data_IF_880807727249
#
_entry.id   IF_880807727249
#
_cell.length_a   1.000
_cell.length_b   1.000
_cell.length_c   1.000
_cell.angle_alpha   90.00
_cell.angle_beta   90.00
_cell.angle_gamma   90.00
#
_symmetry.space_group_name_H-M   'P 1'
#
loop_
_entity.id
_entity.type
_entity.pdbx_description
1 polymer ?
#
# COMPACT_ATOMS: atom_id res chain seq x y z
N UNK A 1 26.16 -4.22 14.72
CA UNK A 1 25.65 -3.36 13.58
C UNK A 1 25.32 -1.98 15.04
N UNK A 2 25.96 -1.08 14.63
CA UNK A 2 25.85 0.48 15.22
C UNK A 2 24.24 0.63 14.54
N UNK A 3 23.55 1.00 15.70
CA UNK A 3 21.68 1.22 15.15
C UNK A 3 21.77 2.91 14.69
N UNK A 4 21.43 2.71 13.43
CA UNK A 4 21.23 3.70 12.42
C UNK A 4 20.07 4.91 13.44
N UNK A 5 20.06 6.21 13.70
CA UNK A 5 19.09 7.00 13.78
C UNK A 5 18.18 6.41 13.28
N UNK A 6 17.10 6.88 12.93
CA UNK A 6 15.79 6.74 12.09
C UNK A 6 15.74 8.89 11.43
N UNK A 7 15.96 9.67 12.09
CA UNK A 7 16.36 10.37 11.74
C UNK A 7 17.30 11.15 10.47
N UNK A 8 18.28 10.16 10.60
CA UNK A 8 19.71 10.19 9.91
C UNK A 8 19.20 9.56 8.90
N UNK A 9 18.18 7.74 8.41
CA UNK A 9 17.50 7.40 7.45
C UNK A 9 16.53 8.54 6.74
N UNK A 10 15.68 9.14 7.35
CA UNK A 10 14.64 10.12 7.01
C UNK A 10 15.53 11.12 6.32
N UNK A 11 16.48 11.67 6.57
CA UNK A 11 17.21 12.70 5.97
C UNK A 11 17.75 12.42 4.83
N UNK A 12 18.83 10.79 5.10
CA UNK A 12 19.12 10.45 3.96
C UNK A 12 18.12 9.79 2.63
N UNK A 13 17.21 9.59 2.90
CA UNK A 13 15.90 9.39 1.89
C UNK A 13 15.38 10.42 1.62
N UNK A 14 15.10 11.77 1.65
CA UNK A 14 14.47 12.99 1.51
C UNK A 14 15.72 13.48 0.57
N UNK A 15 17.42 13.57 1.29
CA UNK A 15 18.39 14.29 -0.04
C UNK A 15 18.65 13.29 -1.16
N UNK A 16 17.92 12.24 -1.37
CA UNK A 16 18.01 11.31 -2.44
C UNK A 16 17.06 11.19 -3.38
N UNK A 17 15.45 12.15 -3.28
CA UNK A 17 14.74 12.34 -4.04
C UNK A 17 14.97 13.56 -5.19
N UNK A 18 15.06 13.15 -6.38
CA UNK A 18 15.47 14.42 -7.31
C UNK A 18 14.14 15.07 -7.53
N UNK A 19 13.11 15.10 -7.05
CA UNK A 19 11.97 15.98 -7.33
C UNK A 19 11.72 16.58 -5.90
N UNK A 20 11.23 17.84 -6.46
CA UNK A 20 11.08 19.07 -5.44
C UNK A 20 9.78 18.61 -4.08
N UNK A 21 10.35 18.36 -2.75
CA UNK A 21 9.08 18.51 -2.06
C UNK A 21 8.43 19.91 -1.51
N UNK A 22 7.45 19.88 -1.96
CA UNK A 22 6.33 21.46 -1.83
C UNK A 22 5.44 20.85 -0.67
N UNK A 23 5.75 21.80 0.62
CA UNK A 23 4.65 21.34 1.82
C UNK A 23 3.66 22.05 1.48
N UNK A 24 2.50 21.84 1.85
CA UNK A 24 1.36 22.09 2.62
C UNK A 24 0.39 21.91 3.72
N UNK A 25 0.10 23.02 4.18
CA UNK A 25 -0.61 22.81 5.45
C UNK A 25 -2.13 22.25 5.13
N UNK A 26 -2.61 21.49 6.45
CA UNK A 26 -3.90 20.31 5.40
C UNK A 26 -5.05 19.99 6.98
N UNK A 27 -5.54 20.04 7.16
CA UNK A 27 -6.38 19.39 7.64
C UNK A 27 -6.70 17.97 7.81
N UNK A 28 -6.03 17.39 6.75
CA UNK A 28 -6.18 15.73 7.01
C UNK A 28 -5.29 15.45 8.28
N UNK A 29 -5.95 14.16 8.92
CA UNK A 29 -5.08 13.51 10.50
C UNK A 29 -3.84 12.96 10.60
N UNK A 30 -3.45 12.71 8.98
CA UNK A 30 -2.05 12.48 9.04
C UNK A 30 -1.05 12.75 8.07
N UNK A 31 0.20 12.43 8.19
CA UNK A 31 1.35 12.99 7.05
C UNK A 31 0.74 12.10 5.76
N UNK A 32 0.59 12.67 4.48
CA UNK A 32 0.66 12.30 3.22
C UNK A 32 1.79 12.88 2.30
N UNK A 33 2.35 12.13 1.66
CA UNK A 33 3.05 12.40 0.58
C UNK A 33 2.55 12.10 -0.74
N UNK A 34 1.56 13.64 -1.86
CA UNK A 34 1.31 12.98 -2.97
C UNK A 34 2.48 13.16 -3.84
N UNK A 35 2.34 12.31 -5.04
CA UNK A 35 3.44 12.48 -5.84
C UNK A 35 2.88 13.13 -7.50
N UNK A 36 3.18 13.88 -7.91
CA UNK A 36 2.96 14.71 -9.40
C UNK A 36 4.03 14.23 -10.37
N UNK A 37 3.78 12.76 -10.95
CA UNK A 37 4.67 12.54 -11.84
C UNK A 37 5.23 13.40 -13.41
N UNK A 38 3.75 13.89 -13.80
CA UNK A 38 3.90 14.57 -14.64
C UNK A 38 4.77 16.06 -14.41
N UNK A 39 4.22 16.98 -13.49
CA UNK A 39 5.29 17.87 -13.47
C UNK A 39 6.34 17.60 -12.26
N UNK A 40 7.49 16.02 -11.89
CA UNK A 40 8.31 16.05 -10.95
C UNK A 40 8.38 16.39 -9.88
N UNK A 41 7.00 16.67 -9.02
CA UNK A 41 7.40 17.21 -7.53
C UNK A 41 6.30 16.27 -6.55
N UNK A 42 6.47 16.90 -5.55
CA UNK A 42 5.73 16.19 -4.46
C UNK A 42 5.69 17.33 -3.39
N UNK A 43 3.95 16.78 -3.09
CA UNK A 43 3.12 17.70 -2.34
C UNK A 43 3.29 16.77 -0.80
N UNK A 44 3.90 17.61 0.30
CA UNK A 44 3.35 16.99 1.66
C UNK A 44 2.24 17.87 2.12
N UNK A 45 2.00 16.83 2.86
CA UNK A 45 0.59 17.35 3.46
C UNK A 45 0.71 17.12 5.25
N UNK A 46 0.89 18.02 6.10
CA UNK A 46 0.99 17.85 7.54
C UNK A 46 -0.02 18.25 7.88
N UNK A 47 -0.63 17.47 9.37
CA UNK A 47 -1.27 17.65 9.68
C UNK A 47 -1.61 18.72 10.56
N UNK A 48 -2.55 19.95 10.37
CA UNK A 48 -2.13 21.24 11.36
C UNK A 48 -2.68 21.20 12.60
N UNK A 49 -2.75 20.05 13.64
CA UNK A 49 -3.01 19.87 14.95
C UNK A 49 -1.77 18.86 15.61
N UNK A 50 -1.40 19.63 16.55
CA UNK A 50 0.10 19.01 17.17
C UNK A 50 -0.51 17.62 18.25
N UNK A 51 -1.63 17.34 18.02
CA UNK A 51 -2.61 16.01 18.73
C UNK A 51 -2.34 14.63 18.31
N UNK A 52 -2.18 15.08 16.62
CA UNK A 52 -1.36 14.37 15.67
C UNK A 52 -0.01 14.06 15.17
N UNK A 53 0.77 14.28 16.06
CA UNK A 53 2.43 14.31 15.69
C UNK A 53 3.04 13.42 15.23
N UNK A 54 2.35 13.05 13.46
CA UNK A 54 3.10 11.53 12.92
C UNK A 54 4.73 11.14 13.14
N UNK A 55 4.83 9.92 13.43
CA UNK A 55 6.33 9.50 13.47
C UNK A 55 6.96 9.63 12.64
N UNK A 56 8.90 9.65 13.57
CA UNK A 56 9.71 9.84 11.99
C UNK A 56 9.49 8.66 10.94
N UNK A 57 8.56 7.38 11.69
CA UNK A 57 8.67 5.99 10.78
C UNK A 57 7.40 6.63 9.80
N UNK A 58 6.11 7.35 10.05
CA UNK A 58 5.31 7.53 9.23
C UNK A 58 5.85 8.34 7.98
N UNK A 59 6.64 9.23 8.58
CA UNK A 59 7.14 10.52 7.53
C UNK A 59 7.95 9.52 6.70
N UNK A 60 8.72 8.71 6.86
CA UNK A 60 9.77 7.17 6.35
C UNK A 60 8.38 7.08 5.44
N UNK A 61 7.58 5.94 5.99
CA UNK A 61 6.60 5.43 4.99
C UNK A 61 6.21 6.23 3.50
N UNK A 62 5.66 7.37 4.17
CA UNK A 62 5.31 8.51 2.88
C UNK A 62 6.39 8.39 1.33
N UNK A 63 7.61 8.85 2.48
CA UNK A 63 8.97 8.90 1.86
C UNK A 63 9.31 7.58 0.78
N UNK A 64 9.27 6.50 1.32
CA UNK A 64 9.17 5.48 0.98
C UNK A 64 8.06 5.72 -0.34
N UNK A 65 6.71 5.79 -0.63
CA UNK A 65 5.68 6.39 -1.96
C UNK A 65 6.32 6.89 -2.68
N UNK A 66 7.10 8.27 -2.36
CA UNK A 66 7.54 9.19 -2.96
C UNK A 66 8.63 8.39 -3.97
N UNK A 67 9.51 7.88 -3.39
CA UNK A 67 10.94 7.23 -3.76
C UNK A 67 10.49 6.02 -4.81
N UNK A 68 9.38 5.10 -4.31
CA UNK A 68 9.34 3.99 -5.32
C UNK A 68 8.53 4.82 -6.81
N UNK A 69 7.83 5.88 -6.87
CA UNK A 69 7.13 6.63 -7.88
C UNK A 69 8.25 7.25 -8.97
N UNK A 70 9.64 7.84 -7.82
CA UNK A 70 10.27 8.30 -9.14
C UNK A 70 11.10 7.29 -9.59
N UNK A 71 11.68 6.40 -8.78
CA UNK A 71 12.68 5.09 -8.69
C UNK A 71 12.42 3.87 -9.50
N UNK A 72 10.82 3.70 -9.06
CA UNK A 72 10.64 2.11 -9.67
C UNK A 72 8.94 2.46 -11.12
N UNK A 73 8.44 3.45 -10.39
CA UNK A 73 7.17 3.28 -11.33
C UNK A 73 6.53 4.42 -10.41
N UNK A 74 5.72 5.06 -12.00
CA UNK A 74 4.65 6.19 -11.23
C UNK A 74 3.66 5.56 -10.59
N UNK A 75 3.13 4.41 -10.78
CA UNK A 75 1.71 3.89 -10.66
C UNK A 75 1.68 3.77 -8.80
N UNK A 76 3.04 3.80 -7.96
CA UNK A 76 3.02 3.95 -6.64
C UNK A 76 2.73 4.88 -6.12
N UNK A 77 1.96 5.77 -6.63
CA UNK A 77 1.99 7.20 -6.25
C UNK A 77 0.36 6.72 -6.48
N UNK A 78 0.18 6.00 -5.10
CA UNK A 78 -1.48 5.60 -4.78
C UNK A 78 -2.73 6.66 -5.05
N UNK A 79 -2.30 8.05 -4.87
CA UNK A 79 -3.65 8.58 -5.86
C UNK A 79 -3.33 9.78 -6.78
N UNK A 80 -2.66 9.25 -7.98
CA UNK A 80 -2.71 9.93 -9.23
C UNK A 80 -2.60 9.52 -10.29
N UNK A 81 -2.79 8.43 -10.50
CA UNK A 81 -2.68 7.52 -12.08
C UNK A 81 -4.28 6.81 -12.23
N UNK A 82 -4.90 7.44 -11.93
CA UNK A 82 -6.55 7.34 -12.65
C UNK A 82 -7.08 8.10 -14.20
N UNK A 83 -7.28 7.19 -15.03
CA UNK A 83 -7.99 7.80 -15.89
C UNK A 83 -8.68 9.24 -15.91
N UNK A 84 -8.03 10.73 -16.71
CA UNK A 84 -9.10 11.65 -16.12
C UNK A 84 -10.60 11.35 -16.66
N UNK A 85 -11.16 10.44 -17.32
CA UNK A 85 -12.72 9.88 -17.13
C UNK A 85 -13.18 9.00 -16.54
N UNK A 86 -11.86 8.78 -15.16
CA UNK A 86 -12.27 7.69 -14.55
C UNK A 86 -13.73 7.75 -13.42
N UNK A 87 -14.78 7.66 -13.68
CA UNK A 87 -16.23 7.23 -12.76
C UNK A 87 -15.68 7.35 -11.07
N UNK A 88 -15.32 8.21 -10.23
CA UNK A 88 -14.65 8.20 -9.13
C UNK A 88 -15.60 7.13 -8.17
N UNK A 89 -16.82 6.70 -8.44
CA UNK A 89 -17.68 6.43 -8.09
C UNK A 89 -17.31 4.50 -8.32
N UNK A 90 -16.35 4.19 -9.37
CA UNK A 90 -16.24 2.96 -10.07
C UNK A 90 -14.51 2.78 -8.99
N UNK A 91 -13.93 3.84 -8.67
CA UNK A 91 -12.28 3.60 -8.40
C UNK A 91 -12.74 3.67 -6.39
N UNK A 92 -13.48 4.47 -6.00
CA UNK A 92 -13.35 4.04 -4.44
C UNK A 92 -13.41 2.80 -3.73
N UNK A 93 -14.24 1.85 -4.39
CA UNK A 93 -14.07 0.70 -3.49
C UNK A 93 -13.07 -0.15 -3.42
N UNK A 94 -11.96 0.32 -4.43
CA UNK A 94 -10.90 -0.51 -5.20
C UNK A 94 -9.08 0.27 -4.26
N UNK A 95 -9.38 1.88 -3.64
CA UNK A 95 -8.63 2.33 -3.29
C UNK A 95 -8.23 1.30 -1.77
N UNK A 96 -8.60 1.03 -1.34
CA UNK A 96 -8.26 -0.16 -0.01
C UNK A 96 -6.62 -1.01 -0.96
N UNK A 97 -7.53 -1.87 -1.41
CA UNK A 97 -6.36 -2.95 -2.21
C UNK A 97 -5.61 -2.50 -3.20
N UNK A 98 -5.20 -0.96 -3.58
CA UNK A 98 -4.56 -0.30 -3.72
C UNK A 98 -3.30 0.19 -3.09
N UNK A 99 -4.25 0.84 -2.45
CA UNK A 99 -3.49 1.27 -0.98
C UNK A 99 -2.23 0.39 -0.59
N UNK A 100 -3.14 -0.57 0.67
CA UNK A 100 -2.45 -1.76 1.14
C UNK A 100 -1.53 -2.55 -0.24
N UNK A 101 -1.55 -3.00 -0.86
CA UNK A 101 -0.74 -3.76 -2.23
C UNK A 101 0.59 -2.53 -2.12
N UNK A 102 0.46 -1.06 -2.31
CA UNK A 102 1.52 -0.26 -2.33
C UNK A 102 2.58 -0.65 -0.99
N UNK A 103 1.74 -0.36 -0.03
CA UNK A 103 2.27 -0.57 1.30
C UNK A 103 3.03 -1.68 1.89
N UNK A 104 2.67 -2.51 1.02
CA UNK A 104 3.29 -4.01 1.59
C UNK A 104 5.13 -3.62 0.81
N UNK A 105 5.19 -3.04 0.00
CA UNK A 105 6.58 -2.89 -0.72
C UNK A 105 7.26 -2.18 0.08
N UNK A 106 6.30 -0.95 0.39
CA UNK A 106 6.79 -0.19 1.29
C UNK A 106 7.16 -0.47 2.35
N UNK A 107 6.84 -1.07 3.24
CA UNK A 107 7.25 -1.58 4.56
C UNK A 107 8.20 -2.37 3.89
N UNK A 108 8.12 -3.19 3.08
CA UNK A 108 9.53 -3.93 3.52
C UNK A 108 10.75 -3.15 2.98
N UNK A 109 10.64 -2.57 2.19
CA UNK A 109 12.06 -1.41 2.29
C UNK A 109 12.25 -0.30 3.03
N UNK A 110 10.78 -0.25 4.50
CA UNK A 110 11.54 0.76 5.32
C UNK A 110 12.20 -0.86 6.75
N UNK A 111 11.70 -1.85 6.65
CA UNK A 111 12.26 -2.94 6.95
C UNK A 111 13.75 -3.41 6.83
N UNK A 112 13.97 -3.40 5.68
CA UNK A 112 15.27 -3.02 5.14
C UNK A 112 16.18 -1.98 5.53
N UNK A 113 15.40 -1.21 5.96
CA UNK A 113 15.92 0.52 6.51
C UNK A 113 16.22 -0.06 8.50
N UNK A 114 15.24 -0.42 8.54
CA UNK A 114 15.05 -0.41 10.07
C UNK A 114 14.41 -1.50 10.59
N UNK A 115 15.24 -2.24 10.65
CA UNK A 115 14.73 -3.92 10.77
C UNK A 115 13.93 -3.76 12.06
N UNK A 116 14.99 -3.27 13.59
CA UNK A 116 14.27 -3.41 14.67
C UNK A 116 13.28 -2.87 14.97
N UNK A 117 12.99 -1.39 14.48
CA UNK A 117 12.00 -0.40 14.89
C UNK A 117 10.77 -1.44 13.76
N UNK A 118 10.60 -1.31 12.61
CA UNK A 118 9.98 -1.96 12.34
C UNK A 118 9.10 -3.40 12.63
N UNK A 119 10.29 -4.78 13.29
CA UNK A 119 9.72 -5.33 13.91
C UNK A 119 8.97 -5.07 15.41
N UNK A 120 9.56 -3.98 15.98
CA UNK A 120 8.83 -3.50 17.02
C UNK A 120 7.54 -2.59 17.09
N UNK A 121 7.43 -1.98 15.70
CA UNK A 121 5.56 -1.83 15.29
C UNK A 121 5.08 -2.88 15.35
N UNK A 122 5.47 -3.68 14.14
CA UNK A 122 4.65 -5.06 14.25
C UNK A 122 4.22 -5.78 15.39
N UNK A 123 5.32 -5.71 16.16
CA UNK A 123 5.08 -6.89 17.43
C UNK A 123 3.47 -5.78 18.57
N UNK A 124 4.05 -4.27 18.11
CA UNK A 124 3.36 -3.51 19.23
C UNK A 124 1.55 -3.47 18.66
N UNK A 125 1.35 -3.69 17.14
CA UNK A 125 0.31 -3.43 15.73
C UNK A 125 -0.39 -4.91 16.66
N UNK A 126 -0.10 -5.78 16.42
CA UNK A 126 -0.90 -7.05 16.72
C UNK A 126 -1.54 -7.36 17.65
N UNK A 127 -1.63 -7.14 19.02
CA UNK A 127 -2.99 -6.97 19.69
C UNK A 127 -4.20 -6.45 19.39
N UNK A 128 -3.94 -5.06 18.39
CA UNK A 128 -5.23 -4.20 18.33
C UNK A 128 -5.85 -5.36 16.95
N UNK A 129 -4.68 -5.68 15.97
CA UNK A 129 -5.08 -6.87 14.80
C UNK A 129 -6.05 -8.30 15.29
N UNK A 130 -5.89 -8.81 16.61
CA UNK A 130 -6.63 -9.61 17.24
C UNK A 130 -7.74 -9.15 17.89
N UNK A 131 -7.92 -8.15 18.25
CA UNK A 131 -9.19 -7.05 19.23
C UNK A 131 -9.67 -6.65 18.03
N UNK A 132 -9.56 -6.19 16.67
CA UNK A 132 -10.24 -6.14 15.64
C UNK A 132 -11.16 -7.39 15.11
N UNK A 133 -10.51 -8.31 15.05
CA UNK A 133 -10.62 -9.80 14.33
C UNK A 133 -11.63 -10.07 15.02
N UNK A 134 -11.45 -9.95 16.61
CA UNK A 134 -12.25 -10.66 17.43
C UNK A 134 -13.85 -10.25 17.11
N UNK A 135 -14.38 -9.35 16.74
CA UNK A 135 -15.38 -8.62 16.87
C UNK A 135 -16.49 -9.56 16.18
N UNK A 136 -17.68 -9.67 16.55
CA UNK A 136 -19.09 -10.29 16.17
C UNK A 136 -19.21 -9.22 14.82
N UNK A 137 -18.81 -8.19 14.56
CA UNK A 137 -19.37 -7.67 13.23
C UNK A 137 -17.82 -7.34 12.43
N UNK A 138 -18.20 -7.60 10.78
CA UNK A 138 -16.92 -7.92 10.16
C UNK A 138 -16.76 -6.52 9.92
N UNK A 139 -15.70 -6.36 10.78
CA UNK A 139 -15.23 -4.62 9.73
C UNK A 139 -15.11 -4.17 8.55
N UNK A 140 -14.77 -3.14 8.04
CA UNK A 140 -14.89 -2.58 7.25
C UNK A 140 -13.60 -3.48 5.72
N UNK A 141 -13.68 -3.13 4.88
CA UNK A 141 -12.69 -4.03 3.82
C UNK A 141 -11.38 -3.37 4.00
N UNK A 142 -11.44 -1.37 3.93
CA UNK A 142 -9.91 -1.28 4.02
C UNK A 142 -9.24 -1.88 6.08
N UNK A 143 -9.68 -1.98 7.00
CA UNK A 143 -9.61 -2.62 8.07
C UNK A 143 -9.11 -3.94 7.87
N UNK A 144 -9.49 -4.61 7.05
CA UNK A 144 -9.84 -6.37 6.90
C UNK A 144 -8.00 -6.22 6.20
N UNK A 145 -8.02 -5.96 5.37
CA UNK A 145 -7.04 -5.33 4.46
C UNK A 145 -5.93 -5.05 5.45
N UNK A 146 -5.93 -3.92 5.78
CA UNK A 146 -4.47 -3.43 6.99
C UNK A 146 -4.42 -4.30 7.98
N UNK A 147 -5.06 -5.49 8.47
CA UNK A 147 -5.47 -5.92 9.74
C UNK A 147 -4.07 -7.28 8.75
N UNK A 148 -4.75 -7.59 7.96
CA UNK A 148 -3.83 -8.99 6.53
C UNK A 148 -2.47 -8.69 6.32
N UNK A 149 -2.51 -7.31 6.28
CA UNK A 149 -1.15 -7.04 5.81
C UNK A 149 -0.12 -7.10 7.05
N UNK A 150 -0.34 -6.82 8.44
CA UNK A 150 0.31 -6.85 9.41
C UNK A 150 0.47 -8.10 9.38
N UNK A 151 -0.48 -9.34 9.76
CA UNK A 151 -0.58 -10.58 9.83
C UNK A 151 0.63 -11.28 8.79
N UNK A 152 0.52 -10.57 7.31
CA UNK A 152 1.74 -11.15 6.36
C UNK A 152 2.81 -10.49 6.57
N UNK A 153 3.34 -9.20 7.40
CA UNK A 153 4.27 -9.21 7.55
C UNK A 153 5.24 -9.70 9.28
N UNK A 154 4.07 -10.15 9.53
CA UNK A 154 4.44 -10.94 11.11
C UNK A 154 5.24 -11.96 10.66
N UNK A 155 4.18 -13.11 10.41
CA UNK A 155 4.55 -14.03 9.52
C UNK A 155 6.28 -13.86 8.87
N UNK A 156 6.32 -13.43 8.26
CA UNK A 156 7.29 -12.94 7.35
C UNK A 156 8.89 -12.37 8.16
N UNK A 157 8.65 -11.59 8.82
CA UNK A 157 9.67 -10.56 9.66
C UNK A 157 9.96 -11.53 10.86
N UNK A 158 8.87 -11.79 11.65
CA UNK A 158 9.00 -12.23 13.10
C UNK A 158 8.99 -14.30 13.29
N UNK A 159 8.60 -14.03 12.07
CA UNK A 159 8.10 -15.94 11.80
C UNK A 159 7.04 -16.76 13.15
N UNK A 160 6.29 -15.56 13.14
CA UNK A 160 5.28 -15.90 13.94
C UNK A 160 4.23 -16.49 13.51
N UNK A 161 3.76 -17.45 13.95
CA UNK A 161 3.07 -19.09 13.84
C UNK A 161 1.54 -18.57 13.80
N UNK A 162 1.08 -17.49 13.03
CA UNK A 162 -0.24 -16.78 13.48
C UNK A 162 -1.11 -17.94 12.77
N UNK A 163 -2.12 -18.31 13.10
CA UNK A 163 -3.06 -19.25 12.22
C UNK A 163 -4.02 -18.33 11.64
N UNK A 164 -4.18 -17.97 10.73
CA UNK A 164 -5.72 -17.17 10.04
C UNK A 164 -6.68 -18.45 9.09
N UNK A 165 -7.74 -18.45 9.32
CA UNK A 165 -8.84 -18.92 8.57
C UNK A 165 -9.88 -18.57 7.57
N UNK A 166 -10.84 -19.14 7.10
CA UNK A 166 -11.55 -18.16 5.80
C UNK A 166 -10.90 -17.31 4.77
N UNK A 167 -11.60 -16.07 4.51
CA UNK A 167 -11.25 -15.32 3.92
C UNK A 167 -9.89 -14.30 4.35
N UNK A 168 -9.46 -14.49 6.03
CA UNK A 168 -8.33 -13.33 6.20
C UNK A 168 -7.07 -14.18 5.87
N UNK A 169 -6.99 -15.25 5.28
CA UNK A 169 -6.30 -16.25 5.06
C UNK A 169 -5.75 -16.45 3.79
N UNK A 170 -6.73 -15.96 2.35
CA UNK A 170 -6.82 -15.78 0.94
C UNK A 170 -5.89 -14.24 1.16
N UNK A 171 -6.02 -13.57 1.91
CA UNK A 171 -5.57 -12.03 2.09
C UNK A 171 -4.26 -12.08 2.26
N UNK A 172 -4.28 -12.61 3.56
CA UNK A 172 -2.85 -13.02 4.03
C UNK A 172 -2.15 -13.55 3.20
N UNK A 173 -2.29 -15.40 1.84
CA UNK A 173 -1.77 -15.68 0.84
C UNK A 173 -1.17 -14.82 0.15
N UNK A 174 -2.32 -14.11 -0.46
CA UNK A 174 -1.77 -12.86 -1.43
C UNK A 174 -0.68 -11.73 -1.21
N UNK A 175 -0.91 -11.38 -0.09
CA UNK A 175 0.77 -10.88 0.24
C UNK A 175 2.25 -11.79 0.07
N UNK A 176 1.77 -12.79 0.97
CA UNK A 176 2.73 -13.56 0.80
C UNK A 176 3.11 -14.28 -0.41
N UNK A 177 2.26 -14.45 -1.36
CA UNK A 177 2.61 -14.75 -2.60
C UNK A 177 3.35 -13.52 -3.80
N UNK A 178 3.71 -12.56 -3.36
CA UNK A 178 4.08 -11.61 -4.07
C UNK A 178 5.39 -11.23 -2.98
N UNK A 179 6.46 -11.02 -3.36
CA UNK A 179 7.87 -10.83 -3.24
C UNK A 179 8.10 -9.48 -2.95
N UNK A 180 8.17 -8.56 -1.88
CA UNK A 180 8.24 -7.32 -1.76
C UNK A 180 9.64 -6.15 -2.06
N UNK A 181 10.65 -7.64 -2.09
CA UNK A 181 12.00 -7.12 -2.76
C UNK A 181 12.47 -6.68 -3.90
N UNK A 182 10.78 -7.56 -4.56
CA UNK A 182 11.25 -6.90 -6.32
C UNK A 182 10.07 -6.10 -6.39
N UNK A 183 9.84 -4.49 -6.05
CA UNK A 183 8.97 -3.94 -6.57
C UNK A 183 8.82 -3.23 -7.73
N UNK A 184 7.79 -3.54 -8.25
CA UNK A 184 7.70 -3.05 -9.98
C UNK A 184 6.00 -2.94 -10.14
N UNK A 185 5.94 -2.47 -11.17
CA UNK A 185 4.48 -2.20 -11.74
C UNK A 185 3.51 -3.71 -11.90
N UNK A 186 4.00 -4.24 -12.61
CA UNK A 186 3.69 -5.86 -12.80
C UNK A 186 3.38 -6.53 -11.51
N UNK A 187 4.16 -6.43 -10.80
CA UNK A 187 4.14 -7.03 -9.15
C UNK A 187 3.01 -6.46 -8.35
N UNK A 188 2.85 -5.30 -8.53
CA UNK A 188 1.93 -4.63 -7.82
C UNK A 188 0.47 -4.91 -8.25
N UNK A 189 0.34 -4.89 -10.01
CA UNK A 189 -0.66 -5.31 -10.19
C UNK A 189 -1.25 -6.47 -9.85
N UNK A 190 -0.61 -7.82 -9.58
CA UNK A 190 -0.52 -8.81 -9.90
C UNK A 190 -0.62 -9.41 -8.29
N UNK A 191 -1.14 -8.40 -6.90
CA UNK A 191 -1.32 -8.11 -5.86
C UNK A 191 -2.38 -7.47 -5.13
N UNK A 192 -2.58 -5.88 -6.01
CA UNK A 192 -3.74 -5.70 -6.24
C UNK A 192 -4.63 -6.57 -6.83
N UNK A 193 -4.49 -7.50 -7.96
CA UNK A 193 -5.90 -8.07 -8.28
C UNK A 193 -6.01 -9.92 -6.88
N UNK A 194 -5.01 -10.08 -6.65
CA UNK A 194 -4.90 -11.12 -5.63
C UNK A 194 -6.03 -10.33 -4.78
N UNK A 195 -5.85 -9.30 -4.07
CA UNK A 195 -6.16 -8.77 -2.74
C UNK A 195 -8.15 -8.99 -3.24
N UNK A 196 -8.44 -7.99 -4.51
CA UNK A 196 -9.86 -7.66 -4.78
C UNK A 196 -10.05 -8.55 -5.27
N UNK A 197 -10.05 -9.74 -5.94
CA UNK A 197 -10.25 -10.87 -6.07
C UNK A 197 -11.01 -12.06 -4.45
N UNK A 198 -10.52 -11.31 -3.63
CA UNK A 198 -11.30 -12.07 -2.74
C UNK A 198 -13.09 -11.10 -2.18
N UNK A 199 -13.02 -9.83 -2.35
CA UNK A 199 -14.05 -9.12 -1.95
C UNK A 199 -15.02 -8.25 -4.09
N UNK A 200 -14.12 -8.56 -4.65
CA UNK A 200 -14.57 -7.96 -5.80
C UNK A 200 -14.48 -8.91 -7.44
N UNK A 201 -15.49 -8.61 -8.15
CA UNK A 201 -15.41 -9.51 -9.65
C UNK A 201 -14.57 -8.47 -10.75
N UNK A 202 -14.07 -7.30 -10.29
CA UNK A 202 -13.20 -6.55 -11.09
C UNK A 202 -11.81 -6.44 -11.01
N UNK A 203 -11.05 -6.21 -11.91
CA UNK A 203 -9.73 -6.38 -12.11
C UNK A 203 -8.76 -4.99 -12.42
N UNK A 204 -7.84 -4.45 -12.25
CA UNK A 204 -6.98 -3.64 -12.42
C UNK A 204 -6.24 -4.19 -13.59
N UNK A 205 -6.02 -3.48 -14.41
CA UNK A 205 -4.68 -3.56 -15.43
C UNK A 205 -4.27 -1.74 -15.45
N UNK A 206 -3.13 -2.16 -16.19
CA UNK A 206 -2.74 -0.99 -16.34
C UNK A 206 -2.94 -0.44 -17.88
N UNK A 207 -3.19 0.72 -18.42
CA UNK A 207 -3.39 1.38 -19.87
C UNK A 207 -2.62 2.34 -20.16
N UNK A 208 -2.24 2.26 -21.13
CA UNK A 208 -1.45 4.02 -21.54
C UNK A 208 -2.57 4.69 -22.10
N UNK A 209 -2.48 6.15 -21.32
CA UNK A 209 -3.42 6.86 -21.76
C UNK A 209 -2.11 8.70 -21.68
N UNK A 210 -2.16 8.62 -22.60
CA UNK A 210 -0.87 10.19 -23.35
C UNK A 210 0.10 9.66 -23.09
N UNK A 211 0.93 10.04 -22.11
CA UNK A 211 2.14 9.78 -22.00
C UNK A 211 2.57 9.25 -20.31
N UNK A 212 1.60 8.81 -19.71
CA UNK A 212 1.79 7.85 -18.62
C UNK A 212 1.16 6.38 -19.17
N UNK A 213 1.56 5.47 -18.08
CA UNK A 213 0.36 4.42 -17.52
C UNK A 213 -0.44 4.54 -16.50
N UNK A 214 -1.93 4.54 -16.82
CA UNK A 214 -3.08 4.71 -15.69
C UNK A 214 -3.99 3.20 -15.55
N UNK A 215 -4.34 3.38 -14.40
CA UNK A 215 -5.06 2.05 -13.99
C UNK A 215 -6.46 2.12 -14.34
N UNK A 216 -7.08 0.67 -15.24
CA UNK A 216 -7.95 0.54 -15.54
C UNK A 216 -8.94 -0.08 -14.93
N UNK A 217 -9.73 -0.11 -14.84
CA UNK A 217 -11.14 -1.44 -14.33
C UNK A 217 -11.62 -2.57 -15.13
N UNK A 218 -11.14 -3.57 -15.49
CA UNK A 218 -11.84 -4.55 -16.34
C UNK A 218 -12.76 -5.46 -14.68
N UNK A 219 -14.54 -5.70 -15.44
CA UNK A 219 -14.86 -6.51 -15.30
C UNK A 219 -14.07 -8.17 -15.83
N UNK A 220 -14.06 -8.72 -14.74
CA UNK A 220 -13.79 -10.37 -14.96
C UNK A 220 -15.24 -11.04 -16.05
N UNK A 221 -15.08 -11.15 -17.23
CA UNK A 221 -16.51 -11.65 -17.50
C UNK A 221 -16.52 -13.03 -17.17
N UNK A 222 -17.93 -13.40 -17.26
CA UNK A 222 -18.53 -14.60 -16.53
C UNK A 222 -17.86 -15.83 -17.53
N UNK A 223 -16.71 -16.83 -16.95
CA UNK A 223 -16.36 -18.25 -18.24
C UNK A 223 -17.51 -18.58 -18.48
N UNK A 224 -17.76 -18.21 -19.94
CA UNK A 224 -18.67 -19.37 -20.63
C UNK A 224 -19.24 -20.08 -19.97
N UNK A 225 -19.91 -20.90 -19.73
CA UNK A 225 -20.43 -22.17 -19.14
C UNK A 225 -19.54 -23.27 -20.35
N UNK A 226 -18.71 -24.03 -19.52
CA UNK A 226 -17.77 -25.20 -20.55
C UNK A 226 -18.87 -26.09 -21.11
N UNK A 227 -19.72 -26.06 -22.46
CA UNK A 227 -20.22 -27.03 -22.84
C UNK A 227 -21.64 -27.11 -23.12
N UNK A 228 -22.34 -26.35 -23.85
CA UNK A 228 -23.49 -26.60 -25.05
C UNK A 228 -22.82 -27.32 -26.15
N UNK A 229 -22.09 -28.23 -26.26
CA UNK A 229 -22.09 -28.69 -27.54
C UNK A 229 -23.31 -29.71 -27.86
N UNK A 230 -23.64 -29.01 -28.68
CA UNK A 230 -25.13 -29.61 -29.18
C UNK A 230 -25.05 -31.16 -30.26
#
# INVERSE_FOLDING_TARGET
MTRKSTKNVLKKVFDSLDWPILESGTDMPMIRILSDHKNKSHFKYVPAKEQNKSSDLDHLHELGHATFCEKIHPVFATNSQFPAMANKKQFLPMLPALSTASDWFVCHWQQELLPEEMCGVIRESMPLVEEILGKEELPPIEIILDASLLIAQAKRYLNEPIDCGGPLKDLVDAFLSVPPEAPSAENLTILINKLMATYSEERVCLVPEADALVWNIEKLEAAAPAGQVS
#
